data_IF_292563457518
#
_entry.id   IF_292563457518
#
_cell.length_a   1.000
_cell.length_b   1.000
_cell.length_c   1.000
_cell.angle_alpha   90.00
_cell.angle_beta   90.00
_cell.angle_gamma   90.00
#
_symmetry.space_group_name_H-M   'P 1'
#
loop_
_entity.id
_entity.type
_entity.pdbx_description
1 polymer ?
#
# COMPACT_ATOMS: atom_id res chain seq x y z
N UNK A 1 -10.21 -14.54 12.05
CA UNK A 1 -11.64 -15.23 11.72
C UNK A 1 -11.15 -15.38 10.35
N UNK A 2 -10.50 -14.68 9.60
CA UNK A 2 -10.29 -15.75 8.43
C UNK A 2 -9.62 -16.42 8.26
N UNK A 3 -8.73 -16.56 8.50
CA UNK A 3 -7.63 -17.53 8.63
C UNK A 3 -7.88 -19.31 8.81
N UNK A 4 -9.22 -19.33 9.86
CA UNK A 4 -9.27 -20.18 10.91
C UNK A 4 -10.61 -20.60 9.58
N UNK A 5 -11.13 -20.30 8.32
CA UNK A 5 -12.57 -20.44 7.52
C UNK A 5 -11.55 -20.66 6.35
N UNK A 6 -10.50 -19.78 5.66
CA UNK A 6 -9.77 -20.34 4.12
C UNK A 6 -8.28 -21.65 4.55
N UNK A 7 -8.24 -21.84 5.68
CA UNK A 7 -7.11 -22.63 5.36
C UNK A 7 -8.11 -24.22 5.61
N UNK A 8 -8.80 -24.45 6.56
CA UNK A 8 -9.48 -25.98 6.27
C UNK A 8 -9.87 -26.76 4.95
N UNK A 9 -9.98 -25.72 3.62
CA UNK A 9 -10.21 -25.91 2.54
C UNK A 9 -9.02 -26.33 2.23
N UNK A 10 -8.01 -25.47 1.64
CA UNK A 10 -6.51 -25.80 1.68
C UNK A 10 -5.80 -27.00 1.76
N UNK A 11 -6.28 -27.56 3.16
CA UNK A 11 -5.77 -28.75 3.76
C UNK A 11 -6.58 -29.47 3.53
N UNK A 12 -7.64 -29.53 3.11
CA UNK A 12 -8.60 -31.08 2.93
C UNK A 12 -8.37 -31.16 1.01
N UNK A 13 -7.92 -30.12 0.52
CA UNK A 13 -7.38 -30.20 -0.94
C UNK A 13 -6.28 -30.87 -1.32
N UNK A 14 -5.04 -31.05 -0.22
CA UNK A 14 -3.87 -31.44 -0.26
C UNK A 14 -4.26 -33.22 0.55
N UNK A 15 -4.85 -33.20 1.31
CA UNK A 15 -5.21 -34.36 1.87
C UNK A 15 -5.98 -35.46 0.97
N UNK A 16 -7.32 -34.86 0.26
CA UNK A 16 -7.05 -35.76 -0.55
C UNK A 16 -6.78 -35.66 -2.69
N UNK A 17 -5.41 -34.82 -2.64
CA UNK A 17 -4.19 -35.09 -3.31
C UNK A 17 -3.60 -36.01 -3.34
N UNK A 18 -2.98 -35.76 -1.84
CA UNK A 18 -2.26 -37.43 -1.61
C UNK A 18 -2.48 -38.55 -1.53
N UNK A 19 -4.32 -38.83 -0.89
CA UNK A 19 -5.05 -39.87 -1.63
C UNK A 19 -5.15 -40.64 -2.86
N UNK A 20 -5.74 -39.83 -3.61
CA UNK A 20 -4.84 -39.65 -4.71
C UNK A 20 -3.91 -40.22 -5.76
N UNK A 21 -2.66 -39.67 -5.05
CA UNK A 21 -1.29 -40.53 -5.19
C UNK A 21 -1.06 -41.72 -4.85
N UNK A 22 -1.40 -41.83 -3.59
CA UNK A 22 -1.74 -43.32 -2.56
C UNK A 22 -1.98 -44.02 -3.89
N UNK A 23 -3.74 -43.85 -3.79
CA UNK A 23 -3.87 -44.82 -5.02
C UNK A 23 -3.10 -45.14 -6.00
N UNK A 24 -2.86 -44.25 -6.99
CA UNK A 24 -2.32 -44.40 -8.18
C UNK A 24 -0.91 -44.99 -8.27
N UNK A 25 -0.69 -44.80 -7.13
CA UNK A 25 0.62 -45.60 -6.69
C UNK A 25 0.77 -47.41 -6.22
N UNK A 26 -0.41 -47.27 -6.04
CA UNK A 26 -0.67 -49.26 -5.57
C UNK A 26 -1.24 -49.67 -6.87
N UNK A 27 -2.25 -48.94 -7.66
CA UNK A 27 -2.50 -49.27 -9.18
C UNK A 27 -1.34 -49.60 -9.89
N UNK A 28 -0.41 -48.82 -10.28
CA UNK A 28 0.99 -48.71 -11.16
C UNK A 28 1.66 -49.81 -10.84
N UNK A 29 1.90 -49.99 -9.43
CA UNK A 29 2.33 -51.40 -9.06
C UNK A 29 1.96 -52.49 -8.99
N UNK A 30 0.89 -52.60 -9.28
CA UNK A 30 -0.07 -53.78 -9.94
C UNK A 30 -0.16 -53.95 -11.28
N UNK A 31 -0.29 -52.77 -12.10
CA UNK A 31 -0.34 -52.53 -13.85
C UNK A 31 0.67 -51.24 -14.08
N UNK A 32 1.79 -51.64 -14.70
CA UNK A 32 1.97 -50.49 -14.94
C UNK A 32 1.23 -49.78 -15.86
N UNK A 33 0.57 -50.15 -17.18
CA UNK A 33 -0.13 -49.67 -18.26
C UNK A 33 -1.34 -49.10 -17.75
N UNK A 34 -1.53 -49.04 -16.66
CA UNK A 34 -3.49 -48.64 -16.06
C UNK A 34 -3.37 -47.51 -16.50
N UNK A 35 -4.24 -47.16 -17.61
CA UNK A 35 -4.75 -45.49 -17.79
C UNK A 35 -5.29 -44.88 -17.03
N UNK A 36 -6.39 -45.18 -15.57
CA UNK A 36 -7.00 -45.13 -14.17
C UNK A 36 -5.89 -44.52 -13.56
N UNK A 37 -4.87 -44.97 -13.64
CA UNK A 37 -3.86 -45.29 -12.54
C UNK A 37 -2.93 -43.56 -13.04
N UNK A 38 -2.58 -43.53 -13.92
CA UNK A 38 -2.12 -42.23 -14.57
C UNK A 38 -3.04 -40.65 -14.52
N UNK A 39 -4.29 -41.40 -14.33
CA UNK A 39 -5.44 -40.34 -14.24
C UNK A 39 -5.18 -39.42 -13.27
N UNK A 40 -5.71 -40.57 -11.46
CA UNK A 40 -4.74 -40.26 -10.61
C UNK A 40 -3.69 -39.45 -10.23
N UNK A 41 -3.10 -40.38 -10.95
CA UNK A 41 -1.43 -39.51 -10.36
C UNK A 41 -1.47 -37.86 -11.19
N UNK A 42 -2.25 -37.69 -12.32
CA UNK A 42 -2.06 -35.91 -12.96
C UNK A 42 -2.95 -35.41 -11.71
N UNK A 43 -4.21 -35.77 -11.67
CA UNK A 43 -5.36 -34.92 -10.38
C UNK A 43 -4.33 -35.45 -9.11
N UNK A 44 -4.20 -35.87 -8.48
CA UNK A 44 -3.35 -36.06 -7.34
C UNK A 44 -2.15 -34.87 -7.18
N UNK A 45 -1.51 -35.25 -8.19
CA UNK A 45 0.24 -34.28 -8.69
C UNK A 45 -0.12 -32.62 -8.69
N UNK A 46 -1.32 -32.49 -9.57
CA UNK A 46 -1.84 -31.19 -9.37
C UNK A 46 -2.76 -30.70 -7.62
N UNK A 47 -3.58 -31.44 -7.66
CA UNK A 47 -4.17 -31.20 -6.40
C UNK A 47 -2.99 -30.95 -5.06
N UNK A 48 -1.60 -31.64 -5.05
CA UNK A 48 -0.55 -31.04 -4.36
C UNK A 48 -0.15 -29.74 -4.74
N UNK A 49 0.21 -29.67 -5.88
CA UNK A 49 0.57 -28.12 -6.21
C UNK A 49 0.05 -26.91 -5.90
N UNK A 50 -1.28 -27.49 -6.22
CA UNK A 50 -2.49 -26.09 -6.36
C UNK A 50 -3.13 -26.01 -4.50
N UNK A 51 -2.95 -27.16 -3.65
CA UNK A 51 -3.57 -27.11 -2.27
C UNK A 51 -2.00 -26.38 -1.28
N UNK A 52 -0.99 -27.00 -2.00
CA UNK A 52 0.00 -26.39 -1.35
C UNK A 52 0.21 -24.41 -1.65
N UNK A 53 0.16 -24.76 -2.93
CA UNK A 53 0.08 -23.06 -3.38
C UNK A 53 -1.29 -21.74 -2.18
N UNK A 54 -2.05 -22.45 -2.17
CA UNK A 54 -3.14 -22.02 -1.48
C UNK A 54 -2.83 -22.07 0.05
N UNK A 55 -2.11 -22.50 0.65
CA UNK A 55 -2.06 -22.72 1.95
C UNK A 55 -0.85 -21.90 2.41
N UNK A 56 0.14 -21.34 1.73
CA UNK A 56 0.89 -20.81 1.31
C UNK A 56 0.42 -19.27 1.15
N UNK A 57 -0.42 -19.10 0.50
CA UNK A 57 -0.88 -17.56 0.02
C UNK A 57 -1.49 -17.86 1.81
N UNK A 58 -2.80 -18.31 2.67
CA UNK A 58 -3.58 -18.01 3.26
C UNK A 58 -2.73 -17.63 4.42
N UNK A 59 -1.26 -18.90 4.56
CA UNK A 59 -0.26 -18.08 5.75
C UNK A 59 0.21 -16.47 5.35
N UNK A 60 0.17 -16.43 4.12
CA UNK A 60 1.35 -14.68 3.78
C UNK A 60 0.43 -13.68 3.82
N UNK A 61 -1.09 -13.91 3.40
CA UNK A 61 -2.06 -13.20 3.86
C UNK A 61 -2.49 -12.73 4.63
N UNK A 62 -2.32 -13.58 5.95
CA UNK A 62 -2.38 -13.84 7.37
C UNK A 62 -1.32 -12.69 7.92
N UNK A 63 0.04 -12.76 7.33
CA UNK A 63 1.04 -11.85 7.84
C UNK A 63 0.70 -10.70 7.15
N UNK A 64 0.44 -10.76 6.23
CA UNK A 64 0.05 -8.81 5.64
C UNK A 64 -1.34 -8.26 6.33
N UNK A 65 -2.04 -9.43 6.74
CA UNK A 65 -3.39 -8.28 7.72
C UNK A 65 -2.73 -7.93 8.97
N UNK A 66 -1.56 -8.75 9.77
CA UNK A 66 -1.08 -8.47 10.61
C UNK A 66 -0.21 -6.54 10.53
N UNK A 67 0.58 -6.60 9.29
CA UNK A 67 1.16 -5.46 8.94
C UNK A 67 0.24 -3.71 8.81
N UNK A 68 -1.02 -4.46 7.82
CA UNK A 68 -2.00 -3.66 7.52
C UNK A 68 -2.77 -3.37 8.67
N UNK A 69 -2.85 -4.04 9.57
CA UNK A 69 -3.08 -3.19 11.61
C UNK A 69 -2.22 -2.68 12.18
N UNK A 70 -1.42 -2.79 11.75
CA UNK A 70 -0.34 -1.50 12.35
C UNK A 70 0.24 -0.41 11.79
N UNK A 71 -0.55 -0.08 10.25
CA UNK A 71 -0.16 1.36 9.63
C UNK A 71 -1.32 1.48 9.08
N UNK A 72 -2.51 0.74 9.84
CA UNK A 72 -4.36 1.54 10.49
C UNK A 72 -4.00 2.07 11.96
N UNK A 73 -3.29 2.15 12.37
CA UNK A 73 -3.12 2.46 13.89
C UNK A 73 -2.56 3.84 13.57
N UNK A 74 -1.52 3.99 12.64
CA UNK A 74 -0.56 5.15 12.40
C UNK A 74 -2.12 6.16 11.87
N UNK A 75 -2.85 5.67 11.02
CA UNK A 75 -3.87 6.45 10.10
C UNK A 75 -4.93 6.61 11.58
N UNK A 76 -5.45 5.90 12.26
CA UNK A 76 -6.18 6.42 13.41
C UNK A 76 -5.42 7.58 14.13
N UNK A 77 -4.10 7.92 14.70
CA UNK A 77 -3.80 9.07 15.14
C UNK A 77 -3.53 9.91 14.24
N UNK A 78 -3.25 9.65 12.84
CA UNK A 78 -2.96 10.71 11.97
C UNK A 78 -4.49 11.50 11.98
N UNK A 79 -5.74 10.67 11.81
CA UNK A 79 -7.09 11.35 12.06
C UNK A 79 -7.32 12.05 13.08
N UNK A 80 -6.44 12.78 14.17
CA UNK A 80 -6.91 12.96 14.92
C UNK A 80 -5.76 14.81 15.47
N UNK A 81 -5.16 14.81 14.22
CA UNK A 81 -3.82 15.64 14.36
C UNK A 81 -4.53 17.19 13.87
N UNK A 82 -5.95 16.95 13.08
CA UNK A 82 -6.84 18.44 13.36
C UNK A 82 -7.03 18.47 14.27
N UNK A 83 -7.13 18.30 15.79
CA UNK A 83 -8.10 18.30 16.62
C UNK A 83 -7.00 18.84 17.84
N UNK A 84 -5.65 18.88 17.44
CA UNK A 84 -4.75 19.24 18.57
C UNK A 84 -4.26 20.69 18.39
N UNK A 85 -4.64 21.05 19.45
CA UNK A 85 -4.40 22.13 19.57
C UNK A 85 -3.73 23.10 21.02
N UNK A 86 -3.31 22.37 21.84
CA UNK A 86 -2.36 22.42 23.19
C UNK A 86 -1.12 21.60 22.64
N UNK A 87 0.18 22.28 23.43
CA UNK A 87 1.38 21.55 24.03
C UNK A 87 1.39 20.10 24.35
N UNK A 88 0.65 20.16 25.63
CA UNK A 88 0.09 18.91 26.39
C UNK A 88 -0.45 17.68 25.43
N UNK A 89 -1.38 17.77 24.38
CA UNK A 89 -1.86 17.28 23.56
C UNK A 89 -0.67 16.19 22.50
N UNK A 90 -0.37 18.02 22.04
CA UNK A 90 1.12 17.17 21.14
C UNK A 90 1.98 16.43 21.54
N UNK A 91 2.39 16.52 22.57
CA UNK A 91 3.33 15.97 23.82
C UNK A 91 2.66 14.26 23.63
N UNK A 92 1.46 14.20 24.16
CA UNK A 92 0.39 12.84 24.28
C UNK A 92 0.47 12.43 22.77
N UNK A 93 -0.08 13.13 21.94
CA UNK A 93 -0.13 12.91 20.54
C UNK A 93 1.45 12.12 19.94
N UNK A 94 2.51 12.76 20.19
CA UNK A 94 3.69 12.03 20.18
C UNK A 94 4.62 11.07 20.75
N UNK A 95 3.86 10.71 21.90
CA UNK A 95 4.31 9.28 22.67
C UNK A 95 3.53 8.43 22.06
N UNK A 96 2.14 8.73 21.81
CA UNK A 96 1.40 7.46 21.22
C UNK A 96 1.97 6.91 19.57
N UNK A 97 2.00 8.31 18.52
CA UNK A 97 2.45 7.94 17.22
C UNK A 97 3.41 7.17 17.41
N UNK A 98 4.64 7.97 17.67
CA UNK A 98 6.19 7.61 17.63
C UNK A 98 6.31 5.96 17.74
N UNK A 99 5.55 4.84 18.73
CA UNK A 99 6.05 3.79 19.00
C UNK A 99 5.09 3.12 18.07
N UNK A 100 4.26 3.48 17.47
CA UNK A 100 3.36 3.04 16.64
C UNK A 100 3.81 2.91 14.97
N UNK A 101 4.25 4.18 14.55
CA UNK A 101 5.18 4.65 13.41
C UNK A 101 6.69 3.65 13.33
N UNK A 102 7.19 3.38 14.73
CA UNK A 102 8.40 2.75 15.11
C UNK A 102 8.17 1.54 14.14
N UNK A 103 7.06 0.68 14.75
CA UNK A 103 6.28 -0.26 14.75
C UNK A 103 6.03 -0.85 13.31
N UNK A 104 5.38 -0.34 12.77
CA UNK A 104 4.74 -0.10 11.14
C UNK A 104 5.27 -0.07 10.46
N UNK A 105 6.73 1.09 10.49
CA UNK A 105 8.22 0.90 9.80
C UNK A 105 8.86 -0.14 9.73
N UNK A 106 9.58 -0.55 10.76
CA UNK A 106 10.10 -2.15 11.10
C UNK A 106 9.19 -3.01 9.87
N UNK A 107 7.85 -2.97 10.57
CA UNK A 107 7.41 -4.47 9.70
C UNK A 107 7.07 -4.11 8.48
N UNK A 108 7.02 -3.12 7.95
CA UNK A 108 6.76 -3.14 6.42
C UNK A 108 8.25 -3.08 5.96
N UNK A 109 9.48 -2.46 6.33
CA UNK A 109 11.22 -3.00 5.70
C UNK A 109 11.36 -4.08 5.46
N UNK A 110 10.53 -5.08 7.13
CA UNK A 110 11.03 -6.53 6.70
C UNK A 110 10.02 -6.76 5.45
N UNK A 111 8.65 -6.84 5.80
CA UNK A 111 8.46 -7.90 4.51
C UNK A 111 8.62 -7.05 3.30
N UNK A 112 9.50 -5.91 2.92
CA UNK A 112 10.00 -5.26 1.50
C UNK A 112 11.44 -5.85 1.23
N UNK A 113 11.84 -6.47 2.10
CA UNK A 113 13.38 -7.12 2.25
C UNK A 113 12.87 -9.31 1.65
N UNK A 114 11.94 -9.14 1.76
CA UNK A 114 11.55 -10.69 1.34
C UNK A 114 10.30 -10.99 0.07
N UNK A 115 9.78 -9.92 -0.23
CA UNK A 115 8.83 -9.43 -1.75
C UNK A 115 10.24 -9.97 -2.71
N UNK A 116 9.12 -10.89 -3.48
CA UNK A 116 10.48 -11.29 -4.81
C UNK A 116 10.28 -10.44 -5.78
N UNK A 117 9.46 -9.44 -5.70
CA UNK A 117 8.83 -8.47 -6.74
C UNK A 117 9.25 -7.32 -7.05
N UNK A 118 10.94 -6.80 -7.31
CA UNK A 118 11.53 -5.83 -6.60
C UNK A 118 10.40 -4.27 -6.93
N UNK A 119 9.79 -4.10 -7.66
CA UNK A 119 9.00 -2.52 -8.36
C UNK A 119 7.74 -2.53 -6.62
N UNK A 120 7.61 -3.76 -6.13
CA UNK A 120 6.65 -3.09 -5.00
C UNK A 120 7.56 -3.06 -3.88
N UNK A 121 8.75 -3.64 -3.54
CA UNK A 121 9.86 -4.13 -2.67
C UNK A 121 9.83 -1.92 -2.69
N UNK A 122 10.37 -1.79 -3.89
CA UNK A 122 11.15 -0.28 -4.24
C UNK A 122 9.64 0.85 -3.41
N UNK A 123 8.71 0.47 -4.19
CA UNK A 123 7.12 1.09 -3.76
C UNK A 123 7.56 1.22 -2.13
N UNK A 124 7.33 -0.09 -1.25
CA UNK A 124 7.16 -0.02 -0.19
C UNK A 124 8.34 1.07 0.49
N UNK A 125 9.23 0.79 0.23
CA UNK A 125 11.01 1.42 0.61
C UNK A 125 10.21 3.39 0.60
N UNK A 126 9.97 3.78 -1.18
CA UNK A 126 9.85 5.10 -0.61
C UNK A 126 8.83 5.76 -0.40
N UNK A 127 7.75 4.78 -0.20
CA UNK A 127 6.83 5.34 0.86
C UNK A 127 7.45 5.58 2.54
N UNK A 128 8.32 4.44 2.95
CA UNK A 128 8.45 4.35 4.16
C UNK A 128 9.20 5.75 3.93
N UNK A 129 10.07 5.94 3.20
CA UNK A 129 11.04 7.18 3.18
C UNK A 129 10.24 8.35 3.31
N UNK A 130 9.02 8.37 2.45
CA UNK A 130 8.52 9.89 2.55
C UNK A 130 7.93 9.86 4.12
N UNK A 131 7.34 8.76 4.45
CA UNK A 131 7.17 8.67 6.03
C UNK A 131 7.50 9.40 7.04
N UNK A 132 9.27 8.93 6.76
CA UNK A 132 10.18 9.31 7.82
C UNK A 132 10.62 10.36 7.91
N UNK A 133 10.70 11.50 6.40
CA UNK A 133 11.03 12.47 6.27
C UNK A 133 9.29 13.31 6.79
N UNK A 134 8.73 13.11 6.23
CA UNK A 134 7.03 14.35 7.17
C UNK A 134 6.97 14.15 8.22
N UNK A 135 7.12 12.93 9.24
CA UNK A 135 6.96 13.37 11.05
C UNK A 135 7.76 13.73 11.12
N UNK A 136 8.76 14.23 11.25
CA UNK A 136 9.10 16.05 11.78
C UNK A 136 8.75 16.98 11.12
N UNK A 137 8.54 17.24 10.11
CA UNK A 137 7.62 18.62 9.33
C UNK A 137 6.52 18.84 9.67
N UNK A 138 5.74 17.62 10.05
CA UNK A 138 4.22 17.36 10.36
C UNK A 138 4.37 17.81 11.62
N UNK A 139 4.99 17.19 12.90
CA UNK A 139 5.58 17.47 14.49
C UNK A 139 5.92 19.21 14.41
N UNK A 140 6.49 19.92 14.06
CA UNK A 140 6.61 21.27 13.71
C UNK A 140 5.93 22.06 12.82
N UNK A 141 5.03 21.88 12.22
CA UNK A 141 3.96 22.39 11.46
C UNK A 141 2.79 22.66 12.88
N UNK A 142 2.70 21.75 13.15
CA UNK A 142 1.84 21.27 14.64
C UNK A 142 1.96 22.68 15.67
N UNK A 143 3.58 22.39 16.15
CA UNK A 143 4.09 23.12 16.94
C UNK A 143 3.58 24.63 16.39
N UNK A 144 3.97 25.06 15.30
CA UNK A 144 3.82 26.38 14.94
C UNK A 144 2.54 26.82 15.16
N UNK A 145 1.66 25.70 14.49
CA UNK A 145 -0.03 26.22 14.53
C UNK A 145 -0.39 26.17 15.82
N UNK A 146 0.03 25.59 17.15
CA UNK A 146 -0.33 25.88 18.25
C UNK A 146 0.24 26.92 18.78
N UNK A 147 1.38 27.68 18.92
CA UNK A 147 1.78 28.35 18.85
C UNK A 147 0.99 30.25 18.53
N UNK A 148 0.65 29.87 17.14
CA UNK A 148 -0.38 30.88 16.67
C UNK A 148 -1.35 30.98 17.70
N UNK A 149 -2.28 30.24 17.43
CA UNK A 149 -3.35 29.76 17.91
C UNK A 149 -3.34 30.43 19.66
N UNK A 150 -1.84 30.32 20.54
CA UNK A 150 -2.32 30.22 21.41
C UNK A 150 -1.87 32.03 21.51
N UNK A 151 -1.07 32.82 20.41
CA UNK A 151 -0.96 34.23 20.43
C UNK A 151 -2.02 34.91 19.58
N UNK A 152 -3.37 34.00 19.70
CA UNK A 152 -4.37 35.07 18.78
C UNK A 152 -4.14 35.70 17.54
N UNK A 153 -2.97 35.30 17.10
CA UNK A 153 -1.96 36.15 15.81
C UNK A 153 -3.05 35.64 14.16
N UNK A 154 -2.59 36.70 13.44
CA UNK A 154 -3.33 36.27 11.78
C UNK A 154 -2.32 35.27 11.44
N UNK A 155 -2.88 34.14 10.57
CA UNK A 155 -2.24 33.32 9.95
C UNK A 155 -2.84 32.17 10.54
N UNK A 156 -3.36 31.55 11.51
CA UNK A 156 -3.93 30.70 12.06
C UNK A 156 -4.85 29.86 10.95
N UNK A 157 -5.44 30.21 9.72
CA UNK A 157 -6.00 29.54 9.16
C UNK A 157 -4.78 28.56 7.96
N UNK A 158 -3.46 29.49 7.71
CA UNK A 158 -2.86 28.80 6.80
C UNK A 158 -1.49 28.21 7.21
N UNK A 159 -1.34 28.14 8.77
CA UNK A 159 -1.14 27.00 9.77
C UNK A 159 -2.02 25.99 9.60
N UNK A 160 -3.08 26.14 10.12
CA UNK A 160 -4.15 25.03 10.05
C UNK A 160 -4.32 24.22 8.69
N UNK A 161 -4.21 24.60 7.55
CA UNK A 161 -4.05 24.19 6.54
C UNK A 161 -2.81 23.62 6.31
N UNK A 162 -1.42 24.31 6.50
CA UNK A 162 0.00 23.50 6.23
C UNK A 162 -0.34 21.95 7.35
N UNK A 163 -0.96 22.30 8.19
CA UNK A 163 -0.86 20.75 9.18
C UNK A 163 -1.72 19.64 8.64
N UNK A 164 -2.81 20.07 7.74
CA UNK A 164 -3.68 19.24 7.86
C UNK A 164 -3.08 18.70 6.21
N UNK A 165 -2.60 19.70 5.38
CA UNK A 165 -2.05 19.14 4.41
C UNK A 165 -0.62 18.14 4.34
N UNK A 166 0.05 18.37 5.83
CA UNK A 166 0.91 17.39 5.82
C UNK A 166 0.73 15.96 6.76
N UNK A 167 -0.44 16.21 7.29
CA UNK A 167 -1.25 14.81 7.78
C UNK A 167 -1.81 14.17 6.76
N UNK A 168 -2.51 15.14 5.94
CA UNK A 168 -3.20 14.09 4.62
C UNK A 168 -1.89 13.55 3.64
N UNK A 169 -0.59 14.15 3.69
CA UNK A 169 0.12 13.47 2.54
C UNK A 169 0.81 12.02 3.42
N UNK A 170 1.03 12.45 4.63
CA UNK A 170 1.74 11.10 5.71
C UNK A 170 0.57 9.89 5.50
N UNK A 171 -0.70 10.67 5.52
CA UNK A 171 -1.87 9.39 5.65
C UNK A 171 -1.89 8.92 3.69
N UNK A 172 -1.72 9.68 2.89
CA UNK A 172 -1.59 9.19 1.68
C UNK A 172 -0.47 7.81 1.75
N UNK A 173 0.48 8.23 1.90
CA UNK A 173 2.14 7.32 2.02
C UNK A 173 1.13 5.93 2.67
N UNK A 174 0.83 6.01 3.84
CA UNK A 174 0.45 4.82 4.57
C UNK A 174 -0.39 3.86 3.94
N UNK A 175 -1.80 4.59 3.04
CA UNK A 175 -2.70 4.30 2.03
C UNK A 175 -2.02 3.31 1.29
N UNK A 176 -1.04 3.54 0.19
CA UNK A 176 -0.20 3.60 -0.51
C UNK A 176 0.49 2.41 -0.29
N UNK A 177 1.31 2.20 1.26
CA UNK A 177 1.82 1.14 1.66
C UNK A 177 0.70 -0.26 1.66
N UNK A 178 -0.32 0.36 2.42
CA UNK A 178 -1.20 -1.04 2.38
C UNK A 178 -1.91 -1.63 1.14
N UNK A 179 -1.88 -0.49 0.09
CA UNK A 179 -2.37 -1.12 -1.24
C UNK A 179 -1.45 -2.31 -1.81
N UNK A 180 -0.16 -1.53 -2.01
CA UNK A 180 0.81 -2.67 -1.90
C UNK A 180 1.56 -3.61 -1.22
N UNK A 181 1.32 -3.80 -0.03
CA UNK A 181 1.36 -5.00 0.89
C UNK A 181 0.32 -5.57 0.67
N UNK A 182 -0.82 -5.56 -0.09
CA UNK A 182 -2.23 -6.52 -0.85
C UNK A 182 -1.97 -7.14 -2.54
N UNK A 183 -1.07 -6.37 -3.32
CA UNK A 183 -0.67 -6.76 -4.11
C UNK A 183 -0.65 -8.37 -3.90
N UNK A 184 -0.63 -9.13 -4.63
CA UNK A 184 -0.58 -10.86 -4.51
C UNK A 184 -0.14 -11.49 -6.12
N UNK A 185 -0.18 -10.49 -6.97
CA UNK A 185 0.57 -10.68 -7.99
C UNK A 185 1.13 -9.68 -9.07
N UNK A 186 2.09 -10.02 -10.30
CA UNK A 186 2.47 -9.32 -10.98
C UNK A 186 1.36 -8.17 -11.91
N UNK A 187 0.34 -8.28 -11.82
CA UNK A 187 -0.78 -7.31 -12.20
C UNK A 187 0.11 -5.69 -11.96
N UNK A 188 0.57 -5.16 -12.89
CA UNK A 188 1.27 -3.85 -13.23
C UNK A 188 -0.29 -2.71 -12.60
N UNK A 189 -0.29 -2.80 -11.13
CA UNK A 189 -1.29 -1.51 -11.11
C UNK A 189 -0.21 -0.09 -10.66
N UNK A 190 0.70 -0.39 -11.44
CA UNK A 190 1.99 0.47 -11.59
C UNK A 190 1.78 2.08 -12.58
N UNK A 191 0.09 1.45 -13.17
CA UNK A 191 -0.24 2.54 -14.59
C UNK A 191 -1.54 3.72 -13.54
N UNK A 192 -2.23 2.82 -12.67
CA UNK A 192 -3.04 4.50 -12.50
C UNK A 192 -2.88 5.96 -11.83
N UNK A 193 -1.91 5.48 -10.66
CA UNK A 193 -1.60 6.46 -9.61
C UNK A 193 -0.34 7.02 -10.51
N UNK A 194 0.46 6.90 -11.62
CA UNK A 194 1.21 7.47 -12.50
C UNK A 194 0.43 8.15 -13.66
N UNK A 195 0.00 7.29 -13.97
CA UNK A 195 -1.00 8.46 -15.03
C UNK A 195 -1.65 9.33 -14.24
N UNK A 196 -2.50 9.38 -12.99
CA UNK A 196 -3.25 10.65 -12.83
C UNK A 196 -2.44 12.03 -12.31
N UNK A 197 -1.11 11.10 -12.18
CA UNK A 197 -0.05 12.31 -11.63
C UNK A 197 0.91 13.04 -12.86
N UNK A 198 0.84 12.00 -13.98
CA UNK A 198 1.10 12.78 -15.62
C UNK A 198 -0.13 13.68 -15.83
N UNK A 199 -1.36 13.62 -16.00
CA UNK A 199 -2.62 13.81 -15.68
C UNK A 199 -2.23 15.02 -15.05
N UNK A 200 -2.56 15.47 -13.93
CA UNK A 200 -2.54 16.58 -13.25
C UNK A 200 -1.33 17.54 -13.38
N UNK A 201 -0.04 17.22 -13.72
CA UNK A 201 1.32 17.93 -14.49
C UNK A 201 0.96 18.35 -15.54
N UNK A 202 -0.06 17.43 -16.65
CA UNK A 202 -0.14 18.11 -17.63
C UNK A 202 -1.17 18.47 -18.23
N UNK A 203 -2.06 19.05 -17.46
CA UNK A 203 -3.32 19.95 -16.89
C UNK A 203 -2.94 21.12 -16.51
N UNK A 204 -2.12 21.09 -15.85
CA UNK A 204 -1.12 22.26 -15.09
C UNK A 204 -0.30 22.91 -16.08
N UNK A 205 0.48 22.45 -16.74
CA UNK A 205 1.22 22.88 -18.20
C UNK A 205 0.17 23.47 -19.33
N UNK A 206 -0.85 23.37 -19.51
CA UNK A 206 -1.86 22.91 -20.43
C UNK A 206 -2.40 24.70 -20.08
N UNK A 207 -2.89 24.63 -18.21
CA UNK A 207 -3.67 25.95 -17.88
C UNK A 207 -2.50 27.17 -17.91
N UNK A 208 -1.37 26.92 -17.53
CA UNK A 208 -0.22 28.02 -17.85
C UNK A 208 0.12 28.35 -19.08
N UNK A 209 0.01 27.51 -20.15
CA UNK A 209 -0.05 27.97 -22.04
C UNK A 209 -1.70 28.51 -22.08
N UNK A 210 -2.58 28.43 -21.38
CA UNK A 210 -3.93 28.65 -22.35
C UNK A 210 -3.77 30.50 -22.37
N UNK A 211 -3.29 31.19 -21.76
CA UNK A 211 -3.80 32.50 -21.52
C UNK A 211 -2.80 32.73 -22.61
N UNK A 212 -1.06 32.76 -22.86
CA UNK A 212 -0.75 32.88 -23.87
C UNK A 212 -1.63 32.66 -25.26
N UNK A 213 -2.05 31.13 -25.51
CA UNK A 213 -2.64 30.64 -26.50
C UNK A 213 -3.70 31.20 -26.57
N UNK A 214 -4.94 32.01 -25.75
CA UNK A 214 -5.72 32.99 -25.89
C UNK A 214 -5.80 34.67 -26.78
N UNK A 215 -4.50 34.98 -25.75
CA UNK A 215 -3.84 36.12 -26.39
C UNK A 215 -3.26 35.99 -28.00
N UNK A 216 -2.76 35.27 -28.02
CA UNK A 216 -2.04 34.93 -29.72
C UNK A 216 -3.08 34.87 -30.67
N UNK A 217 -4.44 34.05 -30.52
CA UNK A 217 -6.17 33.84 -31.36
C UNK A 217 -6.08 35.31 -31.61
N UNK A 218 -6.32 36.28 -29.83
CA UNK A 218 -6.83 37.19 -30.04
C UNK A 218 -6.50 38.21 -31.21
N UNK A 219 -4.93 38.19 -31.63
CA UNK A 219 -4.17 39.21 -32.26
C UNK A 219 -4.00 39.07 -33.45
N UNK A 220 -5.08 39.83 -34.22
CA UNK A 220 -5.17 39.62 -35.72
C UNK A 220 -4.08 39.97 -36.98
N UNK A 221 -2.54 40.19 -35.83
CA UNK A 221 -0.96 40.46 -36.45
C UNK A 221 -0.33 39.37 -36.08
N UNK A 222 -0.96 38.21 -35.56
CA UNK A 222 -0.02 37.45 -34.71
C UNK A 222 0.87 36.29 -36.14
N UNK A 223 2.34 36.56 -35.70
CA UNK A 223 3.11 34.93 -36.66
C UNK A 223 2.73 34.02 -36.88
N UNK A 224 2.22 33.38 -37.92
CA UNK A 224 2.21 32.01 -38.23
C UNK A 224 2.40 30.60 -37.61
N UNK A 225 4.38 31.42 -37.09
CA UNK A 225 4.83 30.78 -36.84
C UNK A 225 5.44 30.94 -35.40
N UNK A 226 5.14 30.50 -34.65
CA UNK A 226 5.71 31.38 -33.33
C UNK A 226 7.35 31.61 -33.14
N UNK A 227 8.10 31.84 -32.30
CA UNK A 227 9.51 32.31 -31.93
C UNK A 227 10.44 31.08 -32.28
#
# INVERSE_FOLDING_TARGET
AVLRHDMPGALHRVETAATLLQQASDMLRADPYSGPARKKLIEGSRGILQGTSALLLCFDESEVRKIVKECKKVLDYLGVAEVIDTMEDLVQFLRDISPALSRAAREVAARAAELTHPPHAETLNRCLDSVKQLAPVLICSMKIYIHILTEGGKGMEEAAENRNYLAQRMADEIHEIIRVLQLTSYVEDGGEKDNVTVLKALQQQIHAKMAAAHEFLNDPDAPRTGP
#
